data_IF_132146559057
#
_entry.id   IF_132146559057
#
_cell.length_a   1.000
_cell.length_b   1.000
_cell.length_c   1.000
_cell.angle_alpha   90.00
_cell.angle_beta   90.00
_cell.angle_gamma   90.00
#
_symmetry.space_group_name_H-M   'P 1'
#
loop_
_entity.id
_entity.type
_entity.pdbx_description
1 polymer ?
#
# COMPACT_ATOMS: atom_id res chain seq x y z
N UNK A 1 -1.76 -12.96 11.62
CA UNK A 1 -0.78 -11.61 11.14
C UNK A 1 -1.27 -10.90 12.37
N UNK A 2 0.01 -10.23 13.05
CA UNK A 2 0.24 -9.23 14.03
C UNK A 2 0.81 -7.65 13.79
N UNK A 3 -0.04 -7.22 12.37
CA UNK A 3 0.79 -5.98 11.96
C UNK A 3 0.09 -4.79 12.80
N UNK A 4 0.30 -3.64 12.18
CA UNK A 4 -0.20 -3.11 12.96
C UNK A 4 -0.39 -1.77 11.75
N UNK A 5 -1.29 -0.99 11.64
CA UNK A 5 -1.78 -0.15 10.33
C UNK A 5 -2.15 1.08 11.24
N UNK A 6 -1.42 2.16 10.33
CA UNK A 6 -1.90 3.66 10.72
C UNK A 6 -3.07 3.62 9.91
N UNK A 7 -3.79 4.33 10.49
CA UNK A 7 -5.39 4.84 9.68
C UNK A 7 -5.43 6.27 9.95
N UNK A 8 -5.45 7.53 9.12
CA UNK A 8 -5.21 8.81 9.08
C UNK A 8 -6.78 9.23 10.08
N UNK A 9 -7.87 8.67 9.43
CA UNK A 9 -9.38 9.29 10.69
C UNK A 9 -9.48 8.34 11.76
N UNK A 10 -8.36 7.52 11.96
CA UNK A 10 -9.15 6.66 12.79
C UNK A 10 -7.39 7.48 14.27
N UNK A 11 -6.73 7.85 13.57
CA UNK A 11 -5.72 8.24 14.68
C UNK A 11 -5.13 9.00 14.61
N UNK A 12 -5.45 9.85 14.14
CA UNK A 12 -5.36 11.89 13.59
C UNK A 12 -6.91 12.38 12.97
N UNK A 13 -8.07 11.98 14.14
CA UNK A 13 -9.19 12.64 13.77
C UNK A 13 -8.88 14.40 13.22
N UNK A 14 -8.51 14.72 14.01
CA UNK A 14 -8.50 16.14 13.92
C UNK A 14 -7.14 17.03 12.39
N UNK A 15 -7.15 15.96 11.90
CA UNK A 15 -5.81 16.11 10.60
C UNK A 15 -6.87 16.65 9.73
N UNK A 16 -7.11 17.97 9.47
CA UNK A 16 -7.85 18.60 7.98
C UNK A 16 -7.36 18.27 6.66
N UNK A 17 -7.76 17.52 5.79
CA UNK A 17 -7.29 16.94 4.83
C UNK A 17 -7.54 17.51 3.62
N UNK A 18 -8.80 18.16 3.85
CA UNK A 18 -9.22 19.24 2.51
C UNK A 18 -8.08 20.31 2.51
N UNK A 19 -7.27 20.84 3.45
CA UNK A 19 -6.18 21.67 3.70
C UNK A 19 -5.00 21.23 3.09
N UNK A 20 -4.01 21.53 1.91
CA UNK A 20 -3.22 21.43 1.45
C UNK A 20 -1.91 22.46 2.63
N UNK A 21 -1.62 21.73 3.65
CA UNK A 21 -0.65 22.75 4.50
C UNK A 21 0.49 21.99 4.98
N UNK A 22 1.44 22.69 5.54
CA UNK A 22 2.86 21.95 6.09
C UNK A 22 2.99 21.48 6.96
N UNK A 23 1.51 21.68 7.93
CA UNK A 23 1.09 21.00 9.05
C UNK A 23 0.97 20.02 8.85
N UNK A 24 0.01 19.90 7.94
CA UNK A 24 -0.78 18.53 7.54
C UNK A 24 0.39 17.59 7.06
N UNK A 25 1.11 18.07 5.92
CA UNK A 25 2.25 17.57 4.99
C UNK A 25 3.19 17.20 6.42
N UNK A 26 3.54 17.88 7.13
CA UNK A 26 4.55 17.42 8.55
C UNK A 26 3.88 16.19 9.07
N UNK A 27 2.57 16.39 9.52
CA UNK A 27 2.22 14.93 10.00
C UNK A 27 2.48 13.70 9.64
N UNK A 28 1.66 13.58 8.31
CA UNK A 28 1.59 12.86 7.38
C UNK A 28 3.52 12.30 6.94
N UNK A 29 4.43 13.07 7.05
CA UNK A 29 5.69 12.85 6.96
C UNK A 29 6.04 11.60 7.96
N UNK A 30 5.55 12.29 9.35
CA UNK A 30 6.17 11.41 10.64
C UNK A 30 5.58 10.59 10.38
N UNK A 31 4.17 10.18 10.21
CA UNK A 31 3.60 8.75 10.10
C UNK A 31 4.45 8.10 9.15
N UNK A 32 4.56 8.61 8.06
CA UNK A 32 5.18 7.51 7.10
C UNK A 32 6.47 7.46 7.41
N UNK A 33 7.21 7.78 8.10
CA UNK A 33 8.73 7.68 9.07
C UNK A 33 8.21 6.78 10.10
N UNK A 34 7.28 6.59 10.76
CA UNK A 34 6.89 5.76 11.80
C UNK A 34 6.36 4.01 10.94
N UNK A 35 6.49 3.79 9.39
CA UNK A 35 5.55 2.74 9.28
C UNK A 35 7.04 2.29 7.93
N UNK A 36 6.23 1.09 8.01
CA UNK A 36 7.55 0.17 7.48
C UNK A 36 7.38 0.19 5.96
N UNK A 37 6.06 0.37 5.38
CA UNK A 37 5.64 0.16 3.85
C UNK A 37 4.08 1.07 4.03
N UNK A 38 3.67 1.34 2.59
CA UNK A 38 2.39 2.12 1.77
C UNK A 38 1.98 1.26 1.42
N UNK A 39 0.66 0.83 1.57
CA UNK A 39 -0.45 0.62 0.98
C UNK A 39 -1.38 1.64 0.20
N UNK A 40 -0.91 1.55 -1.28
CA UNK A 40 -1.71 2.62 -1.88
C UNK A 40 -2.93 1.63 -2.02
N UNK A 41 -3.87 1.94 -1.67
CA UNK A 41 -5.36 1.68 -1.18
C UNK A 41 -5.79 2.56 -2.42
N UNK A 42 -6.28 1.48 -3.88
CA UNK A 42 -7.21 2.32 -4.83
C UNK A 42 -8.44 1.82 -5.33
N UNK A 43 -9.19 2.51 -5.36
CA UNK A 43 -10.72 2.63 -6.18
C UNK A 43 -10.87 3.43 -6.67
N UNK A 44 -12.39 3.42 -7.70
CA UNK A 44 -12.28 4.97 -8.22
C UNK A 44 -12.51 6.43 -7.80
N UNK A 45 -12.16 6.40 -6.81
CA UNK A 45 -12.27 7.89 -5.93
C UNK A 45 -10.42 8.07 -5.78
N UNK A 46 -9.96 7.16 -6.25
CA UNK A 46 -8.41 7.25 -5.90
C UNK A 46 -7.92 8.74 -6.52
N UNK A 47 -8.04 9.35 -7.84
CA UNK A 47 -7.48 10.18 -8.69
C UNK A 47 -7.73 11.87 -8.12
N UNK A 48 -9.15 11.60 -7.01
CA UNK A 48 -9.58 12.73 -6.50
C UNK A 48 -8.60 13.11 -5.39
N UNK A 49 -8.22 11.74 -4.45
CA UNK A 49 -7.05 12.61 -3.77
C UNK A 49 -5.77 13.15 -4.03
N UNK A 50 -5.53 14.61 -3.58
CA UNK A 50 -4.73 15.33 -3.41
C UNK A 50 -3.24 15.23 -2.95
N UNK A 51 -4.10 13.85 -1.62
CA UNK A 51 -2.42 13.97 -0.86
C UNK A 51 -1.88 12.38 -1.57
N UNK A 52 -2.56 11.47 -2.47
CA UNK A 52 -2.35 10.19 -2.22
C UNK A 52 -0.84 10.27 -3.47
N UNK A 53 -0.66 11.08 -4.56
CA UNK A 53 0.31 10.86 -5.41
C UNK A 53 1.24 11.51 -4.39
N UNK A 54 1.17 12.50 -3.50
CA UNK A 54 2.61 13.29 -2.35
C UNK A 54 3.13 11.95 -1.77
N UNK A 55 1.75 10.72 -1.23
CA UNK A 55 2.29 10.17 -0.17
C UNK A 55 3.42 9.20 -0.91
N UNK A 56 2.60 8.48 -1.82
CA UNK A 56 3.72 7.67 -3.37
C UNK A 56 5.08 8.62 -3.25
N UNK A 57 5.10 9.45 -3.99
CA UNK A 57 6.49 10.08 -3.69
C UNK A 57 7.00 10.27 -2.49
N UNK A 58 6.57 10.26 -1.56
CA UNK A 58 7.51 10.69 -0.15
C UNK A 58 7.98 9.09 0.51
N UNK A 59 7.09 8.61 0.11
CA UNK A 59 7.21 6.77 0.73
C UNK A 59 8.39 6.44 0.05
N UNK A 60 7.80 6.59 -1.87
CA UNK A 60 8.88 5.53 -2.24
C UNK A 60 10.37 6.39 -2.63
N UNK A 61 10.23 7.52 -2.68
CA UNK A 61 11.58 8.44 -1.92
C UNK A 61 12.54 7.54 -0.67
N UNK A 62 11.52 7.41 0.28
CA UNK A 62 12.19 7.39 2.03
C UNK A 62 12.64 5.80 2.00
N UNK A 63 11.84 5.05 0.81
CA UNK A 63 12.22 3.25 1.59
C UNK A 63 12.02 2.28 0.42
N UNK A 64 11.06 2.57 -0.88
CA UNK A 64 10.80 2.32 -2.08
C UNK A 64 9.88 1.01 -1.55
N UNK A 65 9.08 1.40 -0.36
CA UNK A 65 8.33 -0.04 0.03
C UNK A 65 6.71 0.46 0.01
N UNK A 66 6.44 0.45 -1.81
CA UNK A 66 5.00 1.01 -1.95
C UNK A 66 4.33 -0.71 -2.38
N UNK A 67 3.19 -1.11 -1.65
CA UNK A 67 2.27 -2.10 -2.57
C UNK A 67 0.96 -0.97 -2.84
N UNK A 68 0.62 -1.32 -3.88
CA UNK A 68 -0.88 -1.33 -4.85
C UNK A 68 -1.81 -2.27 -3.93
N UNK A 69 -3.07 -1.98 -3.09
CA UNK A 69 -4.27 -2.74 -3.09
C UNK A 69 -5.23 -1.81 -3.25
N UNK A 70 -5.70 -3.15 -4.73
CA UNK A 70 -6.91 -2.50 -5.53
C UNK A 70 -7.64 -3.11 -4.59
N UNK A 71 -8.89 -1.87 -4.54
CA UNK A 71 -10.41 -2.21 -3.62
C UNK A 71 -11.55 -2.23 -4.42
N UNK A 72 -11.28 -3.51 -5.19
CA UNK A 72 -12.14 -3.75 -6.14
C UNK A 72 -13.69 -3.57 -5.20
N UNK A 73 -14.64 -3.28 -5.60
CA UNK A 73 -16.46 -3.72 -5.50
C UNK A 73 -16.71 -4.55 -6.07
N UNK A 74 -17.78 -5.74 -5.78
CA UNK A 74 -18.03 -6.72 -6.33
C UNK A 74 -18.38 -6.68 -7.55
N UNK A 75 -19.15 -5.15 -7.85
CA UNK A 75 -20.08 -4.86 -9.07
C UNK A 75 -18.83 -3.78 -10.20
N UNK A 76 -17.65 -3.10 -9.61
CA UNK A 76 -17.34 -2.68 -11.08
C UNK A 76 -16.74 -3.42 -11.87
N UNK A 77 -17.02 -3.50 -13.34
CA UNK A 77 -16.63 -3.87 -14.15
C UNK A 77 -14.98 -3.31 -14.89
N UNK A 78 -15.01 -2.28 -14.63
CA UNK A 78 -14.06 -1.20 -14.86
C UNK A 78 -13.42 -0.68 -14.20
N UNK A 79 -11.94 -1.52 -13.09
CA UNK A 79 -11.20 -1.07 -12.59
C UNK A 79 -10.13 -0.06 -13.07
N UNK A 80 -10.15 1.41 -13.12
CA UNK A 80 -8.95 1.87 -13.41
C UNK A 80 -7.46 2.21 -12.73
N UNK A 81 -6.78 1.50 -12.84
CA UNK A 81 -5.05 1.30 -11.89
C UNK A 81 -4.20 2.77 -13.00
N UNK A 82 -4.48 3.89 -12.51
CA UNK A 82 -3.53 4.74 -13.35
C UNK A 82 -2.09 4.11 -13.24
N UNK A 83 -1.82 4.07 -14.91
CA UNK A 83 -0.28 3.41 -15.42
C UNK A 83 0.93 3.36 -14.66
N UNK A 84 1.28 4.48 -14.07
CA UNK A 84 2.65 4.98 -12.86
C UNK A 84 2.33 3.88 -11.57
N UNK A 85 0.90 3.05 -11.27
CA UNK A 85 1.18 2.19 -10.24
C UNK A 85 0.99 0.70 -11.01
N UNK A 86 1.32 0.90 -11.81
CA UNK A 86 1.89 -0.48 -12.10
C UNK A 86 3.09 -1.11 -12.25
N UNK A 87 4.50 0.12 -11.91
CA UNK A 87 5.65 -0.24 -11.69
C UNK A 87 5.97 -0.69 -10.43
N UNK A 88 4.43 -0.76 -9.37
CA UNK A 88 4.77 -0.74 -8.22
C UNK A 88 4.10 -2.72 -8.32
N UNK A 89 4.78 -3.41 -6.71
CA UNK A 89 3.98 -4.54 -6.94
C UNK A 89 3.02 -4.56 -6.10
N UNK A 90 2.01 -5.36 -6.28
CA UNK A 90 0.41 -5.62 -5.50
C UNK A 90 0.48 -6.39 -4.23
N UNK A 91 -0.68 -6.42 -3.46
CA UNK A 91 -0.81 -7.21 -2.45
C UNK A 91 -1.60 -8.14 -2.47
N UNK A 92 -1.85 -9.43 -2.01
CA UNK A 92 -3.06 -10.02 -2.03
C UNK A 92 -2.45 -11.06 -0.49
N UNK A 93 -3.70 -11.64 -0.60
CA UNK A 93 -4.46 -12.28 0.67
C UNK A 93 -4.37 -13.88 0.32
N UNK A 94 -3.61 -14.66 0.64
CA UNK A 94 -3.56 -15.90 0.04
C UNK A 94 -3.18 -17.30 1.51
N UNK A 95 -3.80 -18.45 0.79
CA UNK A 95 -3.31 -19.21 1.79
C UNK A 95 -2.00 -19.94 1.46
N UNK A 96 -1.49 -19.97 2.86
CA UNK A 96 0.19 -20.74 3.30
C UNK A 96 0.10 -21.97 2.82
N UNK A 97 0.57 -22.64 1.50
CA UNK A 97 0.95 -23.77 1.11
C UNK A 97 1.06 -25.27 2.06
N UNK A 98 -0.09 -25.91 2.31
CA UNK A 98 0.26 -26.74 3.16
C UNK A 98 -0.62 -26.32 4.72
N UNK A 99 -0.74 -25.16 4.76
CA UNK A 99 -1.62 -24.68 6.15
C UNK A 99 -2.79 -23.84 5.68
N UNK A 100 -3.77 -24.10 6.79
CA UNK A 100 -4.76 -23.59 6.75
C UNK A 100 -4.82 -21.86 7.26
N UNK A 101 -3.65 -21.14 7.52
CA UNK A 101 -3.43 -19.77 7.64
C UNK A 101 -3.08 -19.06 6.61
N UNK A 102 -3.55 -17.97 6.29
CA UNK A 102 -3.95 -17.37 5.25
C UNK A 102 -2.48 -15.98 5.36
N UNK A 103 -1.67 -15.56 4.88
CA UNK A 103 -1.06 -14.18 4.27
C UNK A 103 -0.61 -13.58 3.84
N UNK A 104 -0.51 -12.47 3.85
CA UNK A 104 -0.65 -11.08 3.26
C UNK A 104 1.25 -11.70 1.71
N UNK A 105 1.07 -11.54 0.89
CA UNK A 105 2.02 -11.99 -0.34
C UNK A 105 2.02 -11.05 -1.30
N UNK A 106 3.52 -10.52 -1.33
CA UNK A 106 3.46 -8.90 -2.33
C UNK A 106 4.07 -9.97 -3.16
N UNK A 107 3.44 -9.54 -4.66
CA UNK A 107 3.75 -10.00 -6.01
C UNK A 107 4.31 -8.99 -7.16
N UNK A 108 5.18 -9.06 -7.35
CA UNK A 108 5.74 -7.98 -9.07
C UNK A 108 4.63 -8.89 -9.99
N UNK A 109 4.43 -9.95 -10.02
CA UNK A 109 3.83 -10.60 -11.13
C UNK A 109 3.33 -11.97 -10.67
N UNK A 110 2.38 -13.00 -11.42
CA UNK A 110 1.83 -13.92 -11.00
C UNK A 110 2.84 -15.26 -10.43
N UNK A 111 3.82 -15.07 -11.17
CA UNK A 111 5.45 -15.97 -10.65
C UNK A 111 6.19 -15.99 -9.62
N UNK A 112 6.12 -14.88 -10.01
CA UNK A 112 7.22 -14.00 -9.05
C UNK A 112 6.85 -12.86 -7.60
N UNK A 113 7.21 -13.78 -6.26
CA UNK A 113 6.12 -13.22 -5.16
C UNK A 113 7.12 -13.22 -3.95
N UNK A 114 6.83 -12.11 -2.51
CA UNK A 114 7.08 -12.96 -1.29
C UNK A 114 6.26 -12.95 -0.27
N UNK A 115 6.07 -13.31 0.60
CA UNK A 115 5.79 -12.70 2.29
C UNK A 115 5.91 -11.51 2.41
N UNK A 116 4.66 -10.57 2.56
CA UNK A 116 4.78 -9.66 3.18
C UNK A 116 5.69 -9.08 4.48
N UNK A 117 6.08 -10.07 5.28
CA UNK A 117 6.38 -9.81 6.20
C UNK A 117 8.06 -10.08 6.10
N UNK A 118 8.90 -10.82 5.05
CA UNK A 118 10.01 -10.89 4.58
C UNK A 118 10.04 -9.97 3.62
N UNK A 119 8.84 -9.31 2.51
CA UNK A 119 9.33 -8.03 2.23
C UNK A 119 9.51 -7.03 2.95
N UNK A 120 8.93 -7.01 4.28
CA UNK A 120 9.46 -5.74 5.11
C UNK A 120 10.89 -6.03 5.79
N UNK A 121 11.50 -7.13 5.37
CA UNK A 121 12.56 -7.68 6.16
C UNK A 121 13.57 -7.48 5.00
N UNK A 122 13.37 -6.75 3.86
CA UNK A 122 14.74 -6.06 2.60
C UNK A 122 14.39 -7.52 1.40
N UNK A 123 13.77 -8.84 1.80
CA UNK A 123 13.84 -10.15 0.93
C UNK A 123 13.01 -9.35 -0.44
N UNK A 124 13.48 -9.57 -0.77
CA UNK A 124 12.79 -8.85 -2.79
C UNK A 124 11.78 -10.37 -3.81
N UNK A 125 10.74 -9.88 -3.76
CA UNK A 125 9.89 -11.30 -4.71
C UNK A 125 11.04 -11.99 -5.80
N UNK A 126 10.59 -13.21 -5.62
CA UNK A 126 11.65 -14.24 -6.26
C UNK A 126 10.93 -15.09 -7.19
N UNK A 127 11.05 -16.28 -8.40
CA UNK A 127 10.21 -17.12 -8.94
C UNK A 127 9.98 -18.32 -8.29
N UNK A 128 8.55 -18.20 -8.54
CA UNK A 128 7.85 -19.87 -7.87
C UNK A 128 7.85 -20.43 -8.99
N UNK A 129 7.85 -21.61 -8.65
CA UNK A 129 7.95 -23.07 -10.25
C UNK A 129 6.33 -23.37 -9.80
#
# INVERSE_FOLDING_TARGET
>A
MGFSVYVDWIKDRKLDRSKISKQTAAALKERMQQSKCLFYATSNNTSQSIWMPWELGYMDGLNGKVVTFPLLEDDEEEYYLPEYLSLYSYVEKAQVKGKRQSALWVHENESKYVKLENWLKGQNPYHHE
#
